data_IF_704176454125
#
_entry.id   IF_704176454125
#
_cell.length_a   1.000
_cell.length_b   1.000
_cell.length_c   1.000
_cell.angle_alpha   90.00
_cell.angle_beta   90.00
_cell.angle_gamma   90.00
#
_symmetry.space_group_name_H-M   'P 1'
#
loop_
_entity.id
_entity.type
_entity.pdbx_description
1 polymer ?
#
# COMPACT_ATOMS: atom_id res chain seq x y z
N UNK A 1 -19.26 -26.01 -10.94
CA UNK A 1 -19.46 -24.39 -11.10
C UNK A 1 -18.83 -23.62 -10.14
N UNK A 2 -17.64 -23.44 -9.49
CA UNK A 2 -17.14 -22.66 -8.73
C UNK A 2 -17.77 -21.11 -8.77
N UNK A 3 -17.98 -20.38 -9.75
CA UNK A 3 -18.57 -19.17 -10.22
C UNK A 3 -20.14 -19.14 -10.65
N UNK A 4 -21.09 -19.01 -9.73
CA UNK A 4 -22.48 -19.05 -10.30
C UNK A 4 -22.76 -18.24 -9.18
N UNK A 5 -23.95 -17.73 -9.53
CA UNK A 5 -24.53 -17.00 -8.47
C UNK A 5 -24.74 -17.48 -7.30
N UNK A 6 -24.49 -17.38 -5.90
CA UNK A 6 -24.75 -18.19 -4.73
C UNK A 6 -26.57 -17.98 -4.15
N UNK A 7 -26.89 -19.47 -3.83
CA UNK A 7 -28.19 -19.45 -3.41
C UNK A 7 -28.44 -18.04 -2.74
N UNK A 8 -30.06 -17.65 -2.79
CA UNK A 8 -30.44 -16.88 -1.49
C UNK A 8 -30.46 -17.24 -0.24
N UNK A 9 -29.96 -16.11 0.66
CA UNK A 9 -30.19 -17.04 2.23
C UNK A 9 -31.25 -15.49 2.52
N UNK A 10 -32.01 -15.92 3.65
CA UNK A 10 -32.38 -15.54 4.74
C UNK A 10 -31.61 -14.43 5.46
N UNK A 11 -30.33 -14.53 5.26
CA UNK A 11 -29.02 -13.47 6.30
C UNK A 11 -28.54 -12.61 5.18
N UNK A 12 -29.10 -12.58 3.69
CA UNK A 12 -28.70 -11.91 2.66
C UNK A 12 -28.68 -10.13 2.85
N UNK A 13 -27.90 -9.37 3.30
CA UNK A 13 -28.19 -7.87 2.85
C UNK A 13 -28.26 -7.21 2.06
N UNK A 14 -29.66 -6.22 1.22
CA UNK A 14 -30.53 -6.21 0.15
C UNK A 14 -30.06 -4.90 0.63
N UNK A 15 -29.52 -4.19 -0.53
CA UNK A 15 -30.10 -2.58 -0.72
C UNK A 15 -29.87 -2.14 -2.02
N UNK A 16 -29.99 -0.74 -2.36
CA UNK A 16 -29.73 -0.26 -3.84
C UNK A 16 -28.89 0.77 -3.34
N UNK A 17 -27.82 0.55 -4.45
CA UNK A 17 -26.99 1.72 -4.71
C UNK A 17 -27.03 2.08 -5.46
N UNK A 18 -26.89 3.86 -5.76
CA UNK A 18 -27.08 4.35 -7.67
C UNK A 18 -28.41 3.73 -8.41
N UNK A 19 -29.49 2.97 -7.66
CA UNK A 19 -30.53 2.48 -8.31
C UNK A 19 -29.72 1.29 -8.93
N UNK A 20 -29.02 0.33 -8.68
CA UNK A 20 -28.42 -0.57 -8.73
C UNK A 20 -28.66 -1.59 -7.30
N UNK A 21 -29.59 -2.55 -7.55
CA UNK A 21 -29.81 -3.57 -6.41
C UNK A 21 -28.12 -4.50 -6.37
N UNK A 22 -27.91 -4.28 -4.79
CA UNK A 22 -27.29 -4.93 -4.15
C UNK A 22 -27.19 -6.07 -3.54
N UNK A 23 -26.61 -7.34 -3.66
CA UNK A 23 -27.29 -8.27 -2.29
C UNK A 23 -25.23 -8.54 -1.92
N UNK A 24 -25.41 -8.78 -0.57
CA UNK A 24 -24.29 -9.00 0.32
C UNK A 24 -24.63 -10.48 0.71
N UNK A 25 -23.92 -11.91 0.25
CA UNK A 25 -23.84 -12.96 0.82
C UNK A 25 -23.58 -13.00 2.39
N UNK A 26 -23.35 -13.38 3.75
CA UNK A 26 -23.18 -13.34 4.88
C UNK A 26 -21.52 -14.09 4.75
N UNK A 27 -21.50 -15.45 3.68
CA UNK A 27 -20.19 -15.36 3.72
C UNK A 27 -18.76 -14.71 3.04
N UNK A 28 -19.53 -13.79 2.64
CA UNK A 28 -18.45 -12.30 2.38
C UNK A 28 -17.90 -11.97 3.22
N UNK A 29 -18.70 -11.08 4.36
CA UNK A 29 -17.98 -11.02 5.77
C UNK A 29 -17.20 -11.86 6.62
N UNK A 30 -17.54 -13.01 6.72
CA UNK A 30 -16.85 -13.94 7.00
C UNK A 30 -15.78 -14.15 6.37
N UNK A 31 -15.35 -14.29 5.40
CA UNK A 31 -13.87 -14.37 4.22
C UNK A 31 -13.15 -12.73 4.55
N UNK A 32 -14.24 -11.68 4.34
CA UNK A 32 -13.33 -10.36 5.05
C UNK A 32 -12.81 -10.26 6.32
N UNK A 33 -13.49 -10.50 7.54
CA UNK A 33 -13.21 -10.60 8.71
C UNK A 33 -11.62 -12.05 8.21
N UNK A 34 -11.83 -13.25 8.16
CA UNK A 34 -10.37 -13.51 7.64
C UNK A 34 -9.58 -13.27 7.32
N UNK A 35 -9.24 -12.78 6.29
CA UNK A 35 -8.61 -11.52 5.46
C UNK A 35 -8.08 -10.68 5.74
N UNK A 36 -8.91 -10.06 7.45
CA UNK A 36 -8.56 -9.06 8.27
C UNK A 36 -7.15 -9.21 9.42
N UNK A 37 -7.47 -11.08 9.35
CA UNK A 37 -6.41 -11.32 10.74
C UNK A 37 -4.83 -11.21 10.42
N UNK A 38 -4.36 -11.14 9.69
CA UNK A 38 -2.86 -10.35 9.44
C UNK A 38 -2.84 -8.77 9.90
N UNK A 39 -3.57 -8.10 10.11
CA UNK A 39 -3.56 -6.56 9.79
C UNK A 39 -3.78 -6.11 11.03
N UNK A 40 -4.63 -7.06 12.02
CA UNK A 40 -5.14 -7.17 13.68
C UNK A 40 -6.22 -7.84 13.71
N UNK A 41 -5.96 -8.64 14.96
CA UNK A 41 -7.46 -9.36 15.86
C UNK A 41 -8.07 -8.84 16.61
N UNK A 42 -7.90 -7.64 16.70
CA UNK A 42 -8.77 -6.44 17.33
C UNK A 42 -9.77 -5.44 16.51
N UNK A 43 -11.44 -5.46 17.25
CA UNK A 43 -12.11 -5.76 16.83
C UNK A 43 -11.97 -4.00 15.76
N UNK A 44 -11.63 -2.94 16.22
CA UNK A 44 -11.65 -1.90 15.34
C UNK A 44 -10.60 -2.28 13.90
N UNK A 45 -9.24 -2.44 13.99
CA UNK A 45 -8.80 -2.90 12.67
C UNK A 45 -9.33 -4.07 11.64
N UNK A 46 -9.69 -4.78 12.42
CA UNK A 46 -10.77 -6.15 11.64
C UNK A 46 -11.86 -5.51 10.95
N UNK A 47 -12.64 -4.38 11.68
CA UNK A 47 -13.68 -3.77 11.00
C UNK A 47 -13.16 -2.75 10.06
N UNK A 48 -12.44 -2.11 10.37
CA UNK A 48 -11.64 -1.44 9.48
C UNK A 48 -11.28 -1.64 7.93
N UNK A 49 -10.16 -2.64 7.69
CA UNK A 49 -10.16 -3.76 6.78
C UNK A 49 -11.00 -4.10 6.17
N UNK A 50 -12.30 -5.31 6.87
CA UNK A 50 -13.12 -5.80 6.03
C UNK A 50 -13.99 -4.55 5.62
N UNK A 51 -14.27 -3.48 5.99
CA UNK A 51 -14.92 -2.54 5.47
C UNK A 51 -14.41 -1.69 3.77
N UNK A 52 -12.69 -1.48 4.41
CA UNK A 52 -12.05 -1.22 2.95
C UNK A 52 -11.94 -2.50 2.07
N UNK A 53 -12.02 -3.70 2.33
CA UNK A 53 -12.53 -4.86 1.49
C UNK A 53 -13.58 -4.58 0.45
N UNK A 54 -14.87 -4.44 1.55
CA UNK A 54 -16.16 -4.43 1.30
C UNK A 54 -16.53 -3.48 -0.03
N UNK A 55 -15.61 -1.95 0.45
CA UNK A 55 -16.23 -0.88 -0.19
C UNK A 55 -15.34 -0.60 -1.80
N UNK A 56 -14.29 -1.25 -1.41
CA UNK A 56 -13.13 -1.65 -2.37
C UNK A 56 -14.06 -2.58 -3.76
N UNK A 57 -14.25 -3.89 -3.28
CA UNK A 57 -14.79 -4.39 -4.30
C UNK A 57 -16.40 -3.74 -4.48
N UNK A 58 -17.14 -3.70 -3.75
CA UNK A 58 -18.45 -2.57 -4.18
C UNK A 58 -18.02 -1.63 -5.76
N UNK A 59 -17.31 -0.88 -5.13
CA UNK A 59 -16.67 -0.10 -6.34
C UNK A 59 -16.46 -0.40 -7.40
N UNK A 60 -15.51 -1.83 -7.29
CA UNK A 60 -15.06 -2.78 -8.64
C UNK A 60 -16.32 -2.69 -9.24
N UNK A 61 -17.51 -3.40 -8.59
CA UNK A 61 -18.65 -4.39 -9.52
C UNK A 61 -19.56 -2.71 -9.60
N UNK A 62 -19.48 -1.91 -9.26
CA UNK A 62 -20.01 -1.02 -9.67
C UNK A 62 -20.08 -0.36 -10.73
N UNK A 63 -18.28 -0.16 -10.61
CA UNK A 63 -18.18 -0.19 -12.84
C UNK A 63 -18.39 -1.07 -13.59
N UNK A 64 -18.62 -1.88 -13.43
CA UNK A 64 -19.18 -3.22 -13.99
C UNK A 64 -20.43 -2.88 -14.24
N UNK A 65 -21.27 -2.63 -13.15
CA UNK A 65 -22.95 -2.38 -13.52
C UNK A 65 -23.14 -0.87 -14.06
N UNK A 66 -22.55 0.15 -13.79
CA UNK A 66 -23.00 1.63 -14.27
C UNK A 66 -22.45 1.18 -15.79
N UNK A 67 -21.01 0.38 -16.47
CA UNK A 67 -20.54 0.08 -17.76
C UNK A 67 -22.03 -0.29 -18.44
N UNK A 68 -22.71 -1.29 -17.48
CA UNK A 68 -23.84 -1.86 -18.36
C UNK A 68 -25.22 -1.26 -18.30
N UNK A 69 -24.87 -0.65 -17.16
CA UNK A 69 -26.39 0.60 -17.47
C UNK A 69 -26.01 1.77 -18.68
N UNK A 70 -24.82 2.16 -19.04
CA UNK A 70 -24.16 2.70 -20.19
C UNK A 70 -24.54 2.07 -21.77
N UNK A 71 -24.63 0.80 -21.76
CA UNK A 71 -24.74 0.28 -22.53
C UNK A 71 -26.40 -0.15 -22.83
N UNK A 72 -26.69 0.14 -22.16
CA UNK A 72 -28.68 -0.26 -21.70
C UNK A 72 -29.20 -1.40 -21.49
N UNK A 73 -28.03 -2.16 -20.73
CA UNK A 73 -28.22 -3.14 -19.85
C UNK A 73 -28.60 -3.07 -18.30
N UNK A 74 -29.62 -3.44 -17.84
CA UNK A 74 -30.22 -3.87 -16.64
C UNK A 74 -29.28 -5.14 -15.84
N UNK A 75 -28.83 -4.16 -14.93
CA UNK A 75 -27.76 -5.61 -13.68
C UNK A 75 -28.00 -5.12 -12.64
N UNK A 76 -27.60 -6.06 -11.75
CA UNK A 76 -28.06 -6.54 -10.11
C UNK A 76 -25.99 -6.50 -9.79
N UNK A 77 -26.17 -6.26 -8.59
CA UNK A 77 -24.74 -6.84 -7.74
C UNK A 77 -25.14 -7.73 -6.67
N UNK A 78 -24.04 -8.70 -6.76
CA UNK A 78 -24.05 -9.71 -6.13
C UNK A 78 -22.24 -10.21 -4.99
N UNK A 79 -22.07 -9.37 -4.08
CA UNK A 79 -20.66 -9.52 -3.53
C UNK A 79 -20.82 -11.33 -2.36
N UNK A 80 -20.10 -12.12 -2.48
CA UNK A 80 -19.67 -13.38 -2.30
C UNK A 80 -18.38 -13.71 -2.20
N UNK A 81 -17.79 -14.43 -0.65
CA UNK A 81 -16.69 -15.31 -0.77
C UNK A 81 -15.20 -14.16 -1.08
N UNK A 82 -14.82 -14.31 -2.39
CA UNK A 82 -13.60 -13.64 -2.45
C UNK A 82 -13.67 -12.34 -3.44
N UNK A 83 -14.87 -11.97 -3.78
CA UNK A 83 -15.59 -11.00 -4.40
C UNK A 83 -16.53 -10.75 -4.99
N UNK A 84 -17.04 -9.95 -6.15
CA UNK A 84 -18.73 -9.81 -6.47
C UNK A 84 -18.75 -10.43 -7.75
N UNK A 85 -19.89 -10.22 -8.05
CA UNK A 85 -20.44 -10.38 -9.34
C UNK A 85 -21.48 -9.49 -9.17
N UNK A 86 -21.32 -8.73 -11.09
CA UNK A 86 -22.26 -7.85 -11.22
C UNK A 86 -22.51 -8.57 -12.34
N UNK A 87 -24.13 -9.15 -12.76
CA UNK A 87 -24.94 -9.97 -13.41
C UNK A 87 -25.95 -9.12 -14.21
N UNK A 88 -26.32 -9.01 -15.47
CA UNK A 88 -27.40 -8.80 -16.43
C UNK A 88 -28.65 -9.48 -15.73
N UNK A 89 -29.37 -9.18 -15.69
CA UNK A 89 -30.96 -9.37 -15.90
C UNK A 89 -31.38 -9.96 -16.61
N UNK A 90 -31.08 -10.06 -17.58
CA UNK A 90 -31.37 -11.33 -19.14
C UNK A 90 -30.15 -11.84 -19.64
N UNK A 91 -29.81 -13.07 -19.63
CA UNK A 91 -28.69 -13.65 -20.09
C UNK A 91 -29.09 -13.05 -21.99
N UNK A 92 -30.41 -12.96 -22.59
CA UNK A 92 -30.39 -12.61 -23.55
C UNK A 92 -29.90 -11.70 -24.34
N UNK A 93 -30.05 -10.53 -23.26
CA UNK A 93 -29.29 -9.15 -23.73
C UNK A 93 -27.44 -9.31 -23.30
N UNK A 94 -27.25 -10.58 -23.19
CA UNK A 94 -25.76 -10.30 -22.73
C UNK A 94 -25.09 -11.66 -23.82
N UNK A 95 -26.30 -12.47 -24.37
CA UNK A 95 -25.73 -13.78 -25.00
C UNK A 95 -26.10 -14.05 -26.13
N UNK A 96 -27.39 -12.91 -26.58
CA UNK A 96 -27.69 -13.01 -27.46
C UNK A 96 -28.41 -11.99 -28.60
N UNK A 97 -28.20 -11.91 -30.00
CA UNK A 97 -28.91 -12.00 -31.19
C UNK A 97 -29.55 -10.00 -30.62
N UNK A 98 -28.65 -9.28 -30.78
CA UNK A 98 -29.07 -7.73 -30.94
C UNK A 98 -28.12 -7.26 -31.81
N UNK A 99 -27.85 -6.64 -32.73
CA UNK A 99 -26.97 -5.91 -33.38
C UNK A 99 -25.71 -4.68 -32.11
N UNK A 100 -26.35 -4.76 -30.92
CA UNK A 100 -25.99 -3.74 -29.58
C UNK A 100 -24.82 -3.94 -29.24
N UNK A 101 -24.54 -5.06 -28.80
CA UNK A 101 -23.68 -5.52 -27.70
C UNK A 101 -22.41 -6.18 -28.43
N UNK A 102 -21.34 -5.49 -28.85
CA UNK A 102 -20.16 -5.72 -29.89
C UNK A 102 -18.87 -5.93 -28.74
N UNK A 103 -18.15 -6.81 -29.30
CA UNK A 103 -17.08 -7.26 -28.51
C UNK A 103 -16.29 -6.02 -27.88
N UNK A 104 -16.49 -4.85 -28.51
CA UNK A 104 -15.66 -3.42 -27.88
C UNK A 104 -16.57 -3.24 -26.84
N UNK A 105 -17.98 -2.98 -26.72
CA UNK A 105 -18.70 -2.86 -25.76
C UNK A 105 -18.64 -4.14 -24.36
N UNK A 106 -18.26 -5.38 -24.79
CA UNK A 106 -18.13 -6.31 -23.67
C UNK A 106 -16.11 -5.85 -22.80
N UNK A 107 -15.23 -5.12 -23.38
CA UNK A 107 -14.16 -5.09 -23.01
C UNK A 107 -13.94 -3.55 -22.24
N UNK A 108 -15.21 -3.07 -22.97
CA UNK A 108 -15.78 -1.49 -22.36
C UNK A 108 -15.94 -2.20 -20.29
N UNK A 109 -17.04 -2.84 -20.83
CA UNK A 109 -17.84 -3.18 -19.51
C UNK A 109 -16.74 -3.52 -18.49
N UNK A 110 -16.29 -4.89 -19.15
CA UNK A 110 -15.05 -5.82 -18.12
C UNK A 110 -14.04 -4.55 -17.80
N UNK A 111 -13.42 -3.94 -18.23
CA UNK A 111 -12.90 -2.75 -17.72
C UNK A 111 -12.64 -1.97 -16.96
N UNK A 112 -14.14 -1.49 -17.02
CA UNK A 112 -14.90 -0.57 -16.00
C UNK A 112 -14.97 -1.05 -14.30
N UNK A 113 -14.68 -2.40 -14.38
CA UNK A 113 -14.69 -2.53 -12.80
C UNK A 113 -13.01 -2.19 -12.54
N UNK A 114 -11.94 -2.99 -12.99
CA UNK A 114 -10.98 -2.64 -12.14
C UNK A 114 -10.40 -1.01 -12.69
N UNK A 115 -10.73 -0.35 -13.35
CA UNK A 115 -10.35 0.66 -14.12
C UNK A 115 -11.37 1.84 -12.86
N UNK A 116 -12.73 1.83 -12.06
CA UNK A 116 -13.00 2.55 -11.19
C UNK A 116 -12.25 2.32 -10.01
N UNK A 117 -12.02 0.91 -9.73
CA UNK A 117 -11.48 0.57 -8.40
C UNK A 117 -10.09 1.65 -8.14
N UNK A 118 -9.13 0.79 -9.67
CA UNK A 118 -7.98 2.08 -9.46
C UNK A 118 -7.96 3.60 -9.37
N UNK A 119 -8.95 3.98 -9.75
CA UNK A 119 -8.72 5.12 -10.33
C UNK A 119 -9.00 6.30 -8.62
N UNK A 120 -10.03 4.71 -8.09
CA UNK A 120 -10.57 5.49 -6.52
C UNK A 120 -9.64 5.56 -5.34
N UNK A 121 -8.73 4.56 -5.76
CA UNK A 121 -7.76 3.92 -4.71
C UNK A 121 -6.61 5.53 -4.91
N UNK A 122 -6.32 5.44 -6.17
CA UNK A 122 -5.26 6.76 -6.97
C UNK A 122 -5.66 8.20 -6.63
N UNK A 123 -7.34 8.01 -6.16
CA UNK A 123 -8.14 9.30 -6.02
C UNK A 123 -7.96 9.73 -4.23
N UNK A 124 -7.36 8.64 -3.38
CA UNK A 124 -7.70 8.51 -1.90
C UNK A 124 -6.13 9.07 -1.77
N UNK A 125 -5.17 8.34 -2.54
CA UNK A 125 -3.89 8.88 -2.40
C UNK A 125 -3.41 10.16 -2.52
N UNK A 126 -3.76 10.74 -3.48
CA UNK A 126 -3.41 12.19 -4.23
C UNK A 126 -4.26 13.07 -3.17
N UNK A 127 -5.19 12.55 -2.53
CA UNK A 127 -6.11 13.23 -1.12
C UNK A 127 -5.46 13.16 -0.24
N UNK A 128 -5.36 12.11 0.41
CA UNK A 128 -3.93 12.45 1.72
C UNK A 128 -3.05 12.57 1.69
N UNK A 129 -2.29 12.74 0.10
CA UNK A 129 -0.93 13.28 -0.22
C UNK A 129 -1.08 15.19 0.44
N UNK A 130 -1.92 15.47 -0.49
CA UNK A 130 -2.93 16.60 -0.33
C UNK A 130 -3.27 17.52 1.43
N UNK A 131 -3.16 16.48 1.93
CA UNK A 131 -3.78 16.38 3.76
C UNK A 131 -2.71 16.33 4.14
N UNK A 132 -1.51 15.97 4.02
CA UNK A 132 -0.23 15.93 4.45
C UNK A 132 0.08 14.39 5.20
N UNK A 133 -1.19 13.72 4.90
CA UNK A 133 -0.93 12.27 5.26
C UNK A 133 -0.45 11.15 4.65
N UNK A 134 0.02 10.23 5.09
CA UNK A 134 0.55 9.03 4.01
C UNK A 134 -0.90 7.50 4.50
N UNK A 135 -0.98 7.03 3.43
CA UNK A 135 -1.74 5.50 2.83
C UNK A 135 -1.23 4.50 3.67
N UNK A 136 -0.11 4.24 3.88
CA UNK A 136 0.61 3.45 4.54
C UNK A 136 1.43 2.44 4.01
N UNK A 137 0.53 1.87 2.70
CA UNK A 137 0.77 0.89 1.82
C UNK A 137 1.98 1.02 0.29
N UNK A 138 1.65 2.21 -0.43
CA UNK A 138 2.31 2.64 -1.53
C UNK A 138 3.85 3.11 -1.01
N UNK A 139 3.98 3.38 0.20
CA UNK A 139 4.75 4.48 1.01
C UNK A 139 5.98 2.74 1.07
N UNK A 140 5.18 1.72 2.03
CA UNK A 140 6.26 0.86 2.62
C UNK A 140 6.25 -0.40 0.95
N UNK A 141 5.19 -0.73 0.34
CA UNK A 141 5.03 -1.53 -0.55
C UNK A 141 5.57 -1.55 -2.27
N UNK A 142 5.58 -0.43 -2.55
CA UNK A 142 5.84 -0.06 -3.95
C UNK A 142 7.22 0.44 -4.15
N UNK A 143 7.89 1.14 -2.86
CA UNK A 143 9.05 1.79 -3.03
C UNK A 143 9.32 2.62 -3.83
N UNK A 144 8.08 3.46 -3.95
CA UNK A 144 8.03 4.89 -4.41
C UNK A 144 8.80 5.70 -3.57
N UNK A 145 10.39 6.64 -3.33
CA UNK A 145 10.57 6.82 -2.63
C UNK A 145 9.80 7.83 -1.40
N UNK A 146 10.97 7.56 -0.20
CA UNK A 146 10.20 7.75 0.82
C UNK A 146 9.86 9.39 1.33
N UNK A 147 10.82 9.91 0.38
CA UNK A 147 10.42 11.41 0.46
C UNK A 147 9.00 11.95 -0.40
N UNK A 148 8.79 11.16 -1.09
CA UNK A 148 7.36 11.09 -1.96
C UNK A 148 6.54 10.20 -1.38
N UNK A 149 6.35 9.57 -0.39
CA UNK A 149 5.27 8.52 0.47
C UNK A 149 5.40 8.92 1.86
N UNK A 150 6.53 8.42 2.47
CA UNK A 150 6.69 8.52 4.15
C UNK A 150 6.33 10.28 4.18
N UNK A 151 7.12 10.73 3.48
CA UNK A 151 7.05 12.37 3.69
C UNK A 151 6.18 13.53 2.89
N UNK A 152 5.01 12.97 2.70
CA UNK A 152 3.82 14.01 1.70
C UNK A 152 4.81 15.15 0.99
N UNK A 153 5.11 15.74 2.26
CA UNK A 153 5.47 17.67 2.00
C UNK A 153 6.90 17.61 1.48
N UNK A 154 7.81 16.89 1.95
CA UNK A 154 9.11 16.96 1.23
C UNK A 154 10.38 17.27 2.61
N UNK A 155 9.19 16.90 3.38
CA UNK A 155 10.10 17.84 4.80
C UNK A 155 11.30 17.37 5.51
N UNK A 156 11.61 16.23 5.41
CA UNK A 156 12.69 15.50 5.99
C UNK A 156 13.91 15.96 5.16
N UNK A 157 13.52 16.13 3.39
CA UNK A 157 14.30 16.55 2.36
C UNK A 157 14.72 17.72 2.37
N UNK A 158 14.02 18.90 2.85
CA UNK A 158 13.98 20.13 3.07
C UNK A 158 15.54 20.37 4.32
N UNK A 159 15.00 19.59 5.24
CA UNK A 159 15.87 19.65 6.46
C UNK A 159 17.46 18.95 6.10
N UNK A 160 17.41 18.02 5.31
CA UNK A 160 18.62 17.16 4.68
C UNK A 160 19.15 18.01 4.02
N UNK A 161 18.59 18.83 3.51
CA UNK A 161 19.61 19.37 2.02
C UNK A 161 20.59 20.88 2.65
N UNK A 162 19.97 21.23 3.75
CA UNK A 162 20.66 22.01 4.30
C UNK A 162 21.51 22.23 5.05
N UNK A 163 23.10 22.74 4.32
CA UNK A 163 24.37 22.39 5.01
C UNK A 163 24.34 22.92 6.14
N UNK A 164 24.57 22.29 7.30
CA UNK A 164 25.08 22.48 8.54
C UNK A 164 24.20 22.39 9.45
N UNK A 165 23.20 21.16 9.05
CA UNK A 165 21.76 21.37 9.16
C UNK A 165 21.72 19.98 10.30
N UNK A 166 22.69 18.75 9.92
CA UNK A 166 22.63 17.63 9.67
C UNK A 166 24.38 17.67 10.62
N UNK A 167 24.32 17.21 11.88
CA UNK A 167 25.69 17.38 13.03
C UNK A 167 25.93 16.22 13.04
N UNK A 168 27.31 15.05 13.17
CA UNK A 168 27.78 14.47 13.89
C UNK A 168 27.09 14.42 15.75
N UNK A 169 27.03 13.22 16.09
CA UNK A 169 27.40 13.48 17.53
C UNK A 169 28.03 11.78 18.13
N UNK A 170 28.58 11.55 19.33
CA UNK A 170 28.91 10.14 19.62
C UNK A 170 28.13 9.87 21.07
N UNK A 171 27.66 9.18 21.75
CA UNK A 171 27.48 8.82 22.46
C UNK A 171 28.77 8.71 23.96
N UNK A 172 29.12 8.90 25.08
CA UNK A 172 30.17 8.98 25.77
C UNK A 172 30.06 7.16 25.94
N UNK A 173 29.03 6.35 26.08
CA UNK A 173 29.88 4.95 26.50
C UNK A 173 30.64 4.21 25.34
N UNK A 174 30.52 4.67 23.87
CA UNK A 174 31.37 4.53 22.78
C UNK A 174 32.55 4.64 23.44
N UNK A 175 33.30 5.98 24.02
CA UNK A 175 34.71 5.98 24.25
C UNK A 175 35.08 5.04 25.41
N UNK A 176 36.29 5.14 25.22
CA UNK A 176 37.43 3.91 26.29
C UNK A 176 37.00 4.33 27.38
N UNK A 177 36.46 3.64 28.82
CA UNK A 177 36.77 4.06 29.49
C UNK A 177 37.36 5.14 30.38
N UNK A 178 38.35 5.30 30.03
CA UNK A 178 39.58 6.15 30.76
C UNK A 178 38.76 7.63 30.20
N UNK A 179 37.95 7.98 28.97
CA UNK A 179 38.09 9.07 28.74
C UNK A 179 36.72 9.40 29.34
N UNK A 180 35.69 8.93 29.46
CA UNK A 180 34.24 8.51 30.04
C UNK A 180 34.03 9.55 31.15
N UNK A 181 34.58 9.67 31.93
CA UNK A 181 34.75 10.96 33.38
C UNK A 181 34.86 12.05 32.82
N UNK A 182 36.08 12.14 31.94
CA UNK A 182 36.43 13.89 31.33
C UNK A 182 35.01 13.90 30.46
N UNK A 183 34.87 13.07 29.66
CA UNK A 183 33.68 13.59 28.60
C UNK A 183 32.09 14.02 29.34
N UNK A 184 31.59 13.77 30.62
CA UNK A 184 30.74 14.02 31.85
C UNK A 184 30.97 15.38 32.03
N UNK A 185 32.58 16.17 31.96
CA UNK A 185 32.52 17.58 32.23
C UNK A 185 32.32 17.91 31.35
N UNK A 186 32.69 17.57 29.69
CA UNK A 186 32.70 18.84 28.57
C UNK A 186 31.32 18.25 28.45
N UNK A 187 30.12 16.72 28.55
CA UNK A 187 28.59 16.95 28.28
C UNK A 187 28.06 18.29 28.99
N UNK A 188 27.82 19.30 28.84
CA UNK A 188 27.12 20.70 28.97
C UNK A 188 26.09 20.20 29.56
N UNK A 189 25.40 20.05 28.78
CA UNK A 189 23.55 19.26 28.75
C UNK A 189 23.30 18.04 29.52
N UNK A 190 24.20 17.11 29.66
CA UNK A 190 23.79 16.86 30.67
C UNK A 190 23.07 15.57 29.63
N UNK A 191 23.22 15.58 28.23
CA UNK A 191 22.02 14.22 27.91
C UNK A 191 23.21 13.23 27.54
N UNK A 192 24.37 13.07 27.58
CA UNK A 192 25.22 11.64 27.77
C UNK A 192 25.74 11.83 26.35
N UNK A 193 25.52 12.58 25.42
CA UNK A 193 26.04 12.62 24.06
C UNK A 193 27.11 13.59 23.77
N UNK A 194 27.81 13.49 22.91
CA UNK A 194 29.31 14.82 22.75
C UNK A 194 28.81 15.22 21.46
N UNK A 195 29.25 16.19 21.13
CA UNK A 195 29.06 17.16 20.05
C UNK A 195 30.46 17.43 19.62
N UNK A 196 30.47 18.14 18.63
CA UNK A 196 32.46 18.55 18.10
C UNK A 196 32.27 19.79 18.37
N UNK A 197 31.36 20.73 18.56
CA UNK A 197 31.14 21.93 19.58
C UNK A 197 31.49 22.00 20.46
N UNK A 198 30.78 21.05 21.79
CA UNK A 198 31.18 20.89 22.89
C UNK A 198 32.35 20.63 23.56
N UNK A 199 33.39 19.86 22.23
CA UNK A 199 34.78 19.38 22.69
C UNK A 199 35.75 20.25 22.54
N UNK A 200 35.09 21.21 21.39
CA UNK A 200 35.76 22.82 21.35
C UNK A 200 35.74 23.37 21.81
N UNK A 201 34.48 23.83 22.66
CA UNK A 201 34.11 24.68 23.89
C UNK A 201 34.97 24.29 24.93
N UNK A 202 35.12 23.13 25.72
CA UNK A 202 35.51 22.73 26.20
C UNK A 202 37.16 22.74 25.80
N UNK A 203 37.92 22.47 24.89
CA UNK A 203 39.14 22.93 24.64
C UNK A 203 39.35 24.42 24.70
N UNK A 204 38.67 25.26 24.62
CA UNK A 204 39.03 27.02 24.61
C UNK A 204 38.96 27.42 26.17
N UNK A 205 38.29 26.78 26.98
CA UNK A 205 38.20 26.87 28.55
C UNK A 205 39.16 26.31 29.04
N UNK A 206 39.89 24.95 28.84
CA UNK A 206 41.05 24.44 29.31
C UNK A 206 42.16 25.26 29.02
N UNK A 207 43.28 25.85 30.26
CA UNK A 207 44.79 26.41 30.08
C UNK A 207 45.23 25.39 29.09
N UNK A 208 46.28 25.36 28.09
CA UNK A 208 47.38 24.33 28.06
C UNK A 208 48.20 23.29 28.68
N UNK A 209 47.60 23.51 29.82
CA UNK A 209 48.45 22.83 30.97
C UNK A 209 47.85 20.99 31.27
N UNK A 210 46.76 21.03 30.60
CA UNK A 210 46.47 19.51 30.92
C UNK A 210 45.51 19.50 29.91
N UNK A 211 45.91 19.51 28.41
CA UNK A 211 45.16 18.68 27.46
C UNK A 211 44.17 17.35 27.87
N UNK A 212 42.93 17.77 27.04
CA UNK A 212 41.61 16.63 27.11
C UNK A 212 42.42 15.67 26.25
N UNK A 213 43.37 14.46 26.41
CA UNK A 213 43.98 13.51 25.71
C UNK A 213 42.91 12.81 24.72
N UNK A 214 41.99 12.98 24.87
CA UNK A 214 40.92 12.19 23.85
C UNK A 214 41.29 11.96 22.28
N UNK A 215 40.89 11.23 21.76
CA UNK A 215 41.46 11.42 20.72
C UNK A 215 40.30 12.28 19.24
N UNK A 216 41.39 13.27 18.59
CA UNK A 216 40.42 14.57 17.82
C UNK A 216 39.41 13.71 17.11
N UNK A 217 38.51 14.61 16.49
CA UNK A 217 36.97 13.85 16.45
C UNK A 217 37.18 13.79 14.51
N UNK A 218 38.49 14.59 13.99
CA UNK A 218 38.69 13.69 12.74
C UNK A 218 39.58 12.25 12.59
N UNK A 219 39.95 11.39 14.07
CA UNK A 219 40.45 10.42 14.22
C UNK A 219 39.64 9.37 14.72
N UNK A 220 38.66 9.47 15.30
CA UNK A 220 37.78 8.97 15.62
C UNK A 220 37.52 7.61 13.96
N UNK A 221 37.10 6.31 14.76
CA UNK A 221 36.35 5.58 13.75
C UNK A 221 35.26 6.07 13.21
N UNK A 222 35.60 6.40 11.42
CA UNK A 222 33.83 6.51 10.96
C UNK A 222 33.07 6.04 11.38
N UNK A 223 31.50 6.51 11.89
CA UNK A 223 30.70 5.76 12.21
C UNK A 223 30.41 4.71 10.90
N UNK A 224 29.39 3.39 11.41
CA UNK A 224 29.26 2.56 10.37
C UNK A 224 28.12 3.03 9.39
N UNK A 225 28.29 2.85 7.91
CA UNK A 225 27.44 3.78 7.16
C UNK A 225 25.95 3.53 7.26
N UNK A 226 25.55 2.53 8.34
CA UNK A 226 23.91 2.08 8.75
C UNK A 226 23.81 3.16 10.15
N UNK A 227 24.75 3.67 10.44
CA UNK A 227 24.56 4.53 11.68
C UNK A 227 24.78 6.16 11.64
N UNK A 228 25.87 6.14 10.50
CA UNK A 228 25.83 7.93 9.79
C UNK A 228 24.66 8.09 9.92
N UNK A 229 23.44 7.99 9.38
CA UNK A 229 22.53 8.93 8.77
C UNK A 229 21.53 8.54 10.35
N UNK A 230 21.75 8.04 11.56
CA UNK A 230 20.74 7.90 12.75
C UNK A 230 21.52 8.81 13.37
N UNK A 231 22.81 8.60 13.82
CA UNK A 231 23.73 9.50 14.69
C UNK A 231 24.46 11.13 14.17
N UNK A 232 22.96 11.93 13.96
CA UNK A 232 22.61 12.93 13.25
C UNK A 232 22.05 13.70 14.42
N UNK A 233 21.96 15.08 14.63
CA UNK A 233 21.11 16.11 15.19
C UNK A 233 21.28 17.57 14.39
N UNK A 234 20.00 18.09 14.72
CA UNK A 234 19.94 19.34 14.63
C UNK A 234 20.23 20.69 15.02
N UNK A 235 21.26 21.40 15.04
CA UNK A 235 21.30 22.42 15.87
C UNK A 235 20.67 22.90 16.10
N UNK A 236 19.84 23.39 17.30
CA UNK A 236 18.56 24.44 18.14
C UNK A 236 18.44 25.72 17.08
N UNK A 237 19.60 26.52 16.95
CA UNK A 237 19.62 27.89 15.85
C UNK A 237 18.95 27.45 15.10
N UNK A 238 19.28 26.24 14.25
CA UNK A 238 18.95 26.02 12.95
C UNK A 238 17.99 25.70 12.64
N UNK A 239 16.83 25.56 13.88
CA UNK A 239 15.46 25.98 14.29
C UNK A 239 14.80 27.03 13.17
N UNK A 240 15.37 27.79 13.56
CA UNK A 240 14.83 29.74 12.93
C UNK A 240 14.87 29.27 11.82
N UNK A 241 15.70 28.94 11.12
CA UNK A 241 16.50 28.98 9.33
C UNK A 241 15.17 28.12 8.59
N UNK A 242 14.55 27.30 9.24
CA UNK A 242 13.18 26.89 8.43
C UNK A 242 11.93 27.42 9.03
N UNK A 243 11.14 26.92 8.14
CA UNK A 243 10.11 27.78 8.14
C UNK A 243 8.68 26.28 7.63
N UNK A 244 6.95 27.01 8.21
CA UNK A 244 6.30 25.67 7.96
C UNK A 244 6.58 24.36 7.99
N UNK A 245 6.22 23.39 7.57
CA UNK A 245 6.66 22.03 8.03
C UNK A 245 7.41 21.59 8.67
N UNK A 246 8.85 21.69 8.07
CA UNK A 246 10.11 21.54 8.36
C UNK A 246 10.77 22.46 9.86
N UNK A 247 10.03 23.63 10.23
CA UNK A 247 10.05 24.32 11.32
C UNK A 247 9.21 22.99 12.33
N UNK A 248 7.72 23.09 11.93
CA UNK A 248 7.43 22.20 13.17
C UNK A 248 7.63 20.61 13.10
N UNK A 249 8.57 20.20 12.63
CA UNK A 249 8.87 18.97 12.34
C UNK A 249 9.87 18.90 13.53
N UNK A 250 11.10 20.03 13.60
CA UNK A 250 12.11 20.29 14.13
C UNK A 250 11.50 20.45 15.87
N UNK A 251 10.59 21.42 15.75
CA UNK A 251 9.62 21.71 16.92
C UNK A 251 8.98 20.83 17.76
N UNK A 252 8.63 19.41 17.24
CA UNK A 252 7.64 18.59 17.65
C UNK A 252 8.98 17.56 18.18
N UNK A 253 10.00 17.58 17.56
CA UNK A 253 11.33 16.52 18.15
C UNK A 253 12.25 17.40 19.19
N UNK A 254 12.06 18.53 19.16
CA UNK A 254 12.50 19.11 20.51
C UNK A 254 12.16 19.11 21.59
N UNK A 255 13.22 18.16 22.73
CA UNK A 255 12.97 17.96 24.20
C UNK A 255 13.58 19.06 24.72
N UNK A 256 13.70 20.36 24.56
CA UNK A 256 13.58 21.61 25.23
C UNK A 256 14.99 22.17 25.81
N UNK A 257 15.11 22.78 26.30
CA UNK A 257 16.29 23.98 26.96
C UNK A 257 17.82 22.91 27.16
N UNK A 258 19.19 22.91 26.13
CA UNK A 258 19.59 21.74 26.42
C UNK A 258 20.50 20.52 26.07
N UNK A 259 18.91 19.93 25.47
CA UNK A 259 18.97 19.04 24.58
C UNK A 259 18.93 19.11 22.97
N UNK A 260 19.82 18.03 22.29
CA UNK A 260 20.25 17.95 20.80
C UNK A 260 18.58 17.06 20.25
N UNK A 261 18.54 18.25 19.36
CA UNK A 261 16.95 17.96 18.25
C UNK A 261 17.79 16.81 17.69
N UNK A 262 17.17 15.16 17.72
CA UNK A 262 17.88 14.28 17.55
C UNK A 262 17.55 13.86 15.90
N UNK A 263 18.40 13.52 14.91
CA UNK A 263 17.41 13.45 13.39
C UNK A 263 16.39 11.74 13.57
N UNK A 264 17.00 11.17 14.32
CA UNK A 264 16.26 9.87 14.87
C UNK A 264 14.77 9.75 15.56
N UNK A 265 14.55 11.18 16.01
CA UNK A 265 13.42 11.77 17.21
C UNK A 265 12.77 12.56 16.00
N UNK A 266 13.20 13.49 15.17
CA UNK A 266 12.71 14.12 13.68
C UNK A 266 12.04 13.34 13.21
N UNK A 267 12.83 11.92 12.77
CA UNK A 267 11.74 11.04 11.75
C UNK A 267 11.00 10.45 12.44
N UNK A 268 10.79 9.72 13.62
CA UNK A 268 10.24 9.05 14.49
C UNK A 268 8.81 9.88 14.63
N UNK A 269 8.78 11.38 14.87
CA UNK A 269 7.90 12.26 15.17
C UNK A 269 7.62 12.96 13.69
N UNK A 270 7.92 13.00 13.12
CA UNK A 270 7.33 13.71 11.64
C UNK A 270 6.56 11.94 11.58
N UNK A 271 7.40 11.03 11.53
CA UNK A 271 6.25 9.72 10.71
C UNK A 271 4.84 9.56 11.58
N UNK A 272 5.07 9.58 12.68
CA UNK A 272 3.77 9.88 13.92
C UNK A 272 2.84 10.81 13.14
N UNK A 273 3.50 11.98 12.91
CA UNK A 273 2.74 12.90 12.17
C UNK A 273 1.63 13.06 11.44
N UNK A 274 2.59 12.33 10.57
CA UNK A 274 1.84 12.45 9.16
C UNK A 274 1.09 10.82 8.70
N UNK A 275 0.93 10.36 9.88
CA UNK A 275 0.28 8.65 10.01
C UNK A 275 -1.26 9.27 10.49
N UNK A 276 -2.31 8.07 9.90
CA UNK A 276 -3.33 8.72 10.57
C UNK A 276 -3.46 8.46 12.06
N UNK A 277 -4.02 9.04 12.80
CA UNK A 277 -4.30 8.18 14.77
C UNK A 277 -5.48 7.50 14.37
N UNK A 278 -6.50 7.73 14.15
CA UNK A 278 -7.71 7.05 14.21
C UNK A 278 -7.28 5.38 13.54
N UNK A 279 -7.28 4.26 14.40
CA UNK A 279 -6.87 2.90 13.79
C UNK A 279 -7.94 3.08 13.22
N UNK A 280 -8.91 2.37 13.27
CA UNK A 280 -10.15 2.41 12.01
C UNK A 280 -9.53 2.75 10.36
N UNK A 281 -9.51 4.35 10.85
CA UNK A 281 -9.48 4.92 9.28
C UNK A 281 -7.55 4.86 8.40
N UNK A 282 -6.98 4.44 10.12
CA UNK A 282 -5.67 3.94 9.37
C UNK A 282 -5.52 2.58 8.50
N UNK A 283 -6.41 1.56 9.08
CA UNK A 283 -6.43 0.09 8.53
C UNK A 283 -7.46 0.15 7.70
N UNK A 284 -8.51 1.48 7.41
CA UNK A 284 -9.42 1.40 6.36
C UNK A 284 -8.78 1.81 5.48
N UNK A 285 -7.98 2.78 5.46
CA UNK A 285 -7.12 3.60 4.35
C UNK A 285 -6.14 2.66 3.63
N UNK A 286 -5.14 1.81 4.44
CA UNK A 286 -4.07 0.68 4.07
C UNK A 286 -5.21 -0.03 3.51
N UNK A 287 -6.30 -0.64 3.53
CA UNK A 287 -7.18 -1.59 3.23
C UNK A 287 -7.39 -1.25 1.83
N UNK A 288 -7.72 0.06 1.89
CA UNK A 288 -8.39 0.32 0.45
C UNK A 288 -7.63 0.10 -0.88
N UNK A 289 -7.13 1.31 -0.24
CA UNK A 289 -5.57 1.40 -1.27
C UNK A 289 -4.88 0.18 -1.68
N UNK A 290 -4.09 -0.67 -0.61
CA UNK A 290 -4.19 -2.11 -1.16
C UNK A 290 -4.95 -3.28 -1.96
N UNK A 291 -6.02 -3.21 -1.45
CA UNK A 291 -7.31 -3.80 -2.22
C UNK A 291 -7.39 -3.08 -3.61
N UNK A 292 -7.49 -1.69 -3.51
CA UNK A 292 -7.79 -1.54 -4.38
C UNK A 292 -6.81 -0.74 -5.97
N UNK A 293 -5.39 -1.06 -5.45
CA UNK A 293 -4.30 -0.94 -6.57
C UNK A 293 -3.99 -2.66 -6.26
N UNK A 294 -3.82 -3.24 -5.39
CA UNK A 294 -3.23 -4.89 -5.81
C UNK A 294 -4.11 -5.67 -6.41
N UNK A 295 -5.38 -5.80 -5.97
CA UNK A 295 -6.77 -6.71 -6.63
C UNK A 295 -7.12 -6.42 -7.55
N UNK A 296 -6.89 -4.84 -8.31
CA UNK A 296 -6.93 -4.53 -9.46
C UNK A 296 -5.78 -4.82 -10.88
N UNK A 297 -4.75 -5.06 -10.29
CA UNK A 297 -4.21 -5.24 -10.82
C UNK A 297 -4.15 -6.84 -11.08
N UNK A 298 -4.17 -7.41 -10.43
CA UNK A 298 -4.46 -9.04 -10.26
C UNK A 298 -5.88 -9.33 -10.92
N UNK A 299 -6.87 -8.57 -10.97
CA UNK A 299 -7.53 -8.55 -11.96
C UNK A 299 -7.36 -8.71 -13.51
N UNK A 300 -6.99 -8.24 -13.49
CA UNK A 300 -6.30 -7.80 -15.25
C UNK A 300 -5.15 -8.72 -15.68
N UNK A 301 -4.82 -9.39 -14.87
CA UNK A 301 -4.01 -10.91 -14.98
C UNK A 301 -5.16 -11.57 -16.39
N UNK A 302 -4.37 -12.11 -17.39
CA UNK A 302 -5.45 -12.84 -18.40
C UNK A 302 -5.42 -14.18 -18.24
N UNK A 303 -5.99 -14.59 -17.00
CA UNK A 303 -6.70 -16.01 -16.44
C UNK A 303 -8.44 -15.46 -16.08
N UNK A 304 -8.50 -16.44 -16.46
CA UNK A 304 -10.24 -16.41 -16.24
C UNK A 304 -10.76 -17.24 -15.06
N UNK A 305 -11.59 -16.31 -14.54
CA UNK A 305 -13.04 -15.80 -14.73
C UNK A 305 -12.74 -14.35 -14.62
N UNK A 306 -11.40 -13.80 -14.46
CA UNK A 306 -11.14 -12.57 -13.94
C UNK A 306 -11.11 -11.69 -15.06
N UNK A 307 -11.72 -10.23 -15.20
CA UNK A 307 -11.73 -9.31 -16.27
C UNK A 307 -10.55 -9.15 -17.33
N UNK A 308 -9.04 -9.60 -16.78
CA UNK A 308 -8.36 -9.59 -17.66
C UNK A 308 -8.29 -10.77 -18.60
N UNK A 309 -8.72 -12.19 -18.01
CA UNK A 309 -9.16 -13.23 -18.92
C UNK A 309 -10.39 -13.08 -20.07
N UNK A 310 -11.33 -12.13 -19.17
CA UNK A 310 -12.55 -11.85 -20.50
C UNK A 310 -11.84 -11.01 -21.15
N UNK A 311 -11.09 -9.90 -21.12
CA UNK A 311 -10.82 -9.12 -21.82
C UNK A 311 -9.95 -9.63 -23.21
N UNK A 312 -8.85 -10.86 -22.55
CA UNK A 312 -7.94 -11.76 -23.18
C UNK A 312 -8.83 -12.15 -24.71
N UNK A 313 -9.82 -12.93 -23.42
CA UNK A 313 -10.80 -13.47 -24.49
C UNK A 313 -11.30 -12.81 -26.14
N UNK A 314 -12.22 -11.71 -25.63
CA UNK A 314 -12.80 -10.86 -26.25
C UNK A 314 -11.51 -10.13 -27.36
N UNK A 315 -10.16 -9.47 -27.24
CA UNK A 315 -8.99 -9.44 -27.99
C UNK A 315 -9.27 -10.58 -29.32
N UNK A 316 -8.96 -11.72 -28.78
CA UNK A 316 -8.90 -13.08 -29.61
C UNK A 316 -10.44 -12.85 -30.47
N UNK A 317 -11.66 -12.48 -29.84
CA UNK A 317 -12.78 -12.43 -30.98
C UNK A 317 -12.46 -11.32 -31.83
N UNK A 318 -12.13 -10.34 -31.41
CA UNK A 318 -12.20 -8.91 -32.37
C UNK A 318 -11.03 -9.34 -33.55
N UNK A 319 -9.51 -9.96 -33.01
CA UNK A 319 -8.58 -10.46 -33.87
C UNK A 319 -9.33 -11.42 -35.61
N UNK A 320 -10.77 -11.93 -35.22
CA UNK A 320 -10.95 -12.85 -36.41
C UNK A 320 -10.50 -13.86 -35.66
N UNK A 321 -9.63 -14.63 -34.99
CA UNK A 321 -8.62 -15.73 -34.26
C UNK A 321 -9.81 -17.34 -34.53
N UNK A 322 -9.55 -17.98 -34.95
CA UNK A 322 -9.85 -19.41 -35.41
C UNK A 322 -9.69 -20.09 -33.85
N UNK A 323 -11.27 -20.28 -33.22
CA UNK A 323 -11.46 -20.62 -32.07
C UNK A 323 -10.41 -19.76 -30.68
N UNK A 324 -10.96 -18.62 -31.04
CA UNK A 324 -10.22 -17.77 -30.11
C UNK A 324 -10.61 -17.79 -28.95
N UNK A 325 -11.86 -18.55 -28.22
CA UNK A 325 -12.21 -19.34 -26.58
C UNK A 325 -11.04 -19.79 -26.67
N UNK A 326 -11.14 -21.18 -27.44
CA UNK A 326 -9.59 -22.41 -26.65
C UNK A 326 -8.56 -21.63 -26.86
N UNK A 327 -7.78 -20.75 -27.79
CA UNK A 327 -6.85 -20.35 -27.06
C UNK A 327 -6.89 -19.47 -25.92
N UNK A 328 -7.82 -18.65 -26.04
CA UNK A 328 -8.19 -17.83 -24.78
C UNK A 328 -8.06 -18.34 -23.04
N UNK A 329 -8.24 -20.01 -23.54
CA UNK A 329 -8.23 -20.82 -22.57
C UNK A 329 -7.08 -21.25 -21.92
N UNK A 330 -5.73 -21.38 -23.40
CA UNK A 330 -4.44 -21.98 -22.91
C UNK A 330 -3.80 -20.81 -22.68
N UNK A 331 -3.85 -19.70 -22.83
CA UNK A 331 -3.33 -18.35 -22.32
C UNK A 331 -3.47 -18.02 -20.42
N UNK A 332 -4.91 -18.54 -20.25
CA UNK A 332 -5.28 -18.44 -18.98
C UNK A 332 -4.42 -19.07 -18.21
N UNK A 333 -4.44 -20.85 -18.76
CA UNK A 333 -3.71 -21.82 -17.81
C UNK A 333 -2.40 -21.56 -17.89
N UNK A 334 -1.49 -20.83 -18.50
CA UNK A 334 -0.28 -20.50 -18.60
C UNK A 334 -0.26 -19.11 -17.82
N UNK A 335 -0.71 -18.51 -18.02
CA UNK A 335 -0.30 -17.26 -16.91
C UNK A 335 -1.21 -17.49 -15.80
N UNK A 336 -2.11 -18.52 -15.53
CA UNK A 336 -2.44 -18.94 -13.96
C UNK A 336 -2.06 -19.95 -13.41
N UNK A 337 -0.86 -20.36 -14.01
CA UNK A 337 0.46 -21.32 -13.88
C UNK A 337 1.08 -20.08 -13.17
N UNK A 338 1.68 -19.56 -13.79
CA UNK A 338 2.88 -18.44 -13.63
C UNK A 338 2.49 -17.50 -12.60
N UNK A 339 1.65 -17.13 -12.38
CA UNK A 339 1.15 -16.72 -11.27
C UNK A 339 0.92 -17.11 -10.09
N UNK A 340 0.88 -18.06 -9.97
CA UNK A 340 0.73 -19.03 -9.00
C UNK A 340 2.49 -19.48 -8.15
N UNK A 341 2.82 -19.87 -9.34
CA UNK A 341 4.30 -19.89 -9.35
C UNK A 341 4.96 -18.63 -8.36
N UNK A 342 4.83 -17.54 -8.81
CA UNK A 342 5.55 -15.87 -8.66
C UNK A 342 4.54 -16.06 -6.94
N UNK A 343 3.36 -16.46 -6.82
CA UNK A 343 2.87 -16.69 -5.56
C UNK A 343 3.86 -17.20 -4.66
N UNK A 344 4.22 -18.11 -4.92
CA UNK A 344 4.87 -19.81 -4.43
C UNK A 344 6.43 -19.03 -3.59
N UNK A 345 6.53 -18.26 -4.57
CA UNK A 345 8.07 -17.90 -4.31
C UNK A 345 8.68 -16.48 -3.58
N UNK A 346 6.94 -15.38 -3.38
CA UNK A 346 6.72 -14.28 -2.57
C UNK A 346 5.75 -15.10 -1.29
N UNK A 347 5.69 -15.42 -1.17
CA UNK A 347 5.01 -17.00 0.49
C UNK A 347 3.89 -16.63 0.69
N UNK A 348 3.48 -16.00 -0.64
CA UNK A 348 1.58 -15.56 -0.59
C UNK A 348 0.56 -16.79 -0.67
N UNK A 349 0.65 -17.81 -0.05
CA UNK A 349 0.05 -19.29 -0.09
C UNK A 349 -1.42 -18.52 -0.85
N UNK A 350 -1.93 -18.02 -0.12
CA UNK A 350 -3.74 -18.02 -0.36
C UNK A 350 -3.52 -17.42 -2.00
N UNK A 351 -2.81 -16.34 -2.47
CA UNK A 351 -2.42 -16.01 -4.26
C UNK A 351 -2.24 -17.38 -5.01
N UNK A 352 -1.35 -18.00 -4.29
CA UNK A 352 -0.46 -18.81 -4.97
C UNK A 352 -1.50 -20.35 -5.27
N UNK A 353 -1.97 -20.86 -4.34
CA UNK A 353 -3.27 -21.51 -4.44
C UNK A 353 -4.66 -20.93 -5.53
N UNK A 354 -5.30 -19.78 -5.00
CA UNK A 354 -5.89 -19.29 -6.10
C UNK A 354 -5.97 -19.33 -7.64
N UNK A 355 -4.65 -18.71 -8.07
CA UNK A 355 -3.76 -18.66 -9.63
C UNK A 355 -4.10 -20.23 -10.11
N UNK A 356 -3.24 -20.80 -9.09
CA UNK A 356 -3.60 -22.34 -9.82
C UNK A 356 -4.34 -23.02 -9.78
N UNK A 357 -5.55 -22.97 -8.90
CA UNK A 357 -7.05 -23.45 -8.85
C UNK A 357 -7.52 -22.83 -9.82
N UNK A 358 -7.82 -21.55 -10.66
CA UNK A 358 -7.94 -20.77 -12.13
C UNK A 358 -7.26 -21.77 -13.05
N UNK A 359 -6.17 -21.99 -12.85
CA UNK A 359 -5.48 -22.43 -14.01
C UNK A 359 -6.29 -23.98 -14.32
N UNK A 360 -6.17 -24.74 -13.17
CA UNK A 360 -6.64 -25.74 -13.01
C UNK A 360 -8.71 -25.40 -13.83
N UNK A 361 -9.12 -24.91 -12.97
CA UNK A 361 -10.59 -24.63 -13.71
C UNK A 361 -10.45 -24.83 -15.18
N UNK A 362 -9.67 -23.09 -15.89
CA UNK A 362 -9.28 -22.78 -16.88
C UNK A 362 -9.02 -24.44 -17.71
N UNK A 363 -8.06 -25.45 -17.53
CA UNK A 363 -8.01 -26.68 -17.92
C UNK A 363 -9.64 -27.61 -18.19
N UNK A 364 -9.86 -27.79 -17.09
CA UNK A 364 -11.36 -28.66 -17.10
C UNK A 364 -12.09 -27.84 -18.03
N UNK A 365 -12.38 -26.98 -18.31
CA UNK A 365 -13.58 -26.07 -18.96
C UNK A 365 -12.83 -26.36 -20.81
N UNK A 366 -11.21 -26.12 -21.11
CA UNK A 366 -10.38 -26.25 -22.30
C UNK A 366 -11.19 -27.69 -22.46
N UNK A 367 -10.63 -29.07 -21.59
CA UNK A 367 -11.27 -30.73 -21.54
C UNK A 367 -12.91 -30.54 -22.17
N UNK A 368 -13.81 -30.32 -21.90
CA UNK A 368 -14.95 -30.20 -21.97
C UNK A 368 -15.42 -29.58 -23.05
N UNK A 369 -14.68 -28.57 -23.73
CA UNK A 369 -14.63 -27.93 -25.39
C UNK A 369 -14.01 -28.70 -26.33
N UNK A 370 -13.07 -29.47 -26.19
CA UNK A 370 -12.08 -30.20 -26.86
C UNK A 370 -12.89 -31.16 -27.07
N UNK A 371 -13.18 -32.36 -26.01
CA UNK A 371 -13.99 -33.32 -26.21
C UNK A 371 -15.79 -33.49 -26.40
N UNK A 372 -15.64 -32.24 -27.45
CA UNK A 372 -17.03 -32.13 -27.61
C UNK A 372 -16.92 -32.13 -28.98
N UNK A 373 -15.86 -32.17 -30.17
CA UNK A 373 -15.52 -32.19 -31.18
C UNK A 373 -14.43 -33.80 -31.79
N UNK A 374 -15.20 -34.25 -30.81
CA UNK A 374 -14.83 -35.83 -30.92
C UNK A 374 -15.51 -37.01 -31.23
#
# INVERSE_FOLDING_TARGET
MLLGEPKQTDFDLNFLCLGIPVRIHPGFWAIAALLSLPVGREPLPVLGFASAIFLSILIHELGHALAFRKCGIRSHIVLYHFGGLAAPYSISNYVGFGKDYSSRSKIFVTAMGPGVQLLSAILLVILLRGLGKTDGFVTRFIGVPAHWTADPMGVLNEIEQVEGSLLPFRAIPEFATVYQTRLRLVDTNQDGLITQQELSDYESRIDASEPLAVPAWESLEPLPEVLEPIRRYVPRDMVEHFTGAAQEALLRADDGEGKLILWSSVRLRHQASVEIENEFLRVFVFGFVQVGLFWAVMNLIPVYPLDGGQITRELFVLSGTPNAVIKSLKVSIVCGVISGLIGLQMQMMFIAIMFLMLAYSSYQTLQRMVGRYF
#
